data_IF_612407501270
#
_entry.id   IF_612407501270
#
_cell.length_a   1.000
_cell.length_b   1.000
_cell.length_c   1.000
_cell.angle_alpha   90.00
_cell.angle_beta   90.00
_cell.angle_gamma   90.00
#
_symmetry.space_group_name_H-M   'P 1'
#
loop_
_entity.id
_entity.type
_entity.pdbx_description
1 polymer ?
#
# COMPACT_ATOMS: atom_id res chain seq x y z
N UNK A 1 9.77 1.94 -21.79
CA UNK A 1 10.62 3.55 -20.61
C UNK A 1 10.86 2.31 -19.23
N UNK A 2 11.81 2.06 -18.88
CA UNK A 2 12.40 1.22 -17.39
C UNK A 2 12.31 2.40 -16.67
N UNK A 3 11.94 2.27 -15.15
CA UNK A 3 11.91 3.16 -14.48
C UNK A 3 13.23 3.08 -13.34
N UNK A 4 13.60 4.02 -12.65
CA UNK A 4 14.81 4.41 -12.12
C UNK A 4 14.61 3.06 -10.97
N UNK A 5 15.91 2.56 -10.56
CA UNK A 5 15.69 1.24 -9.34
C UNK A 5 15.77 2.17 -8.04
N UNK A 6 15.13 1.70 -7.11
CA UNK A 6 14.68 2.16 -6.32
C UNK A 6 14.76 1.19 -4.84
N UNK A 7 15.01 1.63 -3.30
CA UNK A 7 14.41 0.65 -2.69
C UNK A 7 13.13 1.21 -1.56
N UNK A 8 12.25 0.42 -1.59
CA UNK A 8 11.18 0.19 -1.12
C UNK A 8 10.88 -0.45 0.90
N UNK A 9 10.74 0.43 1.32
CA UNK A 9 10.55 -0.28 2.44
C UNK A 9 9.00 0.09 3.39
N UNK A 10 8.23 -0.73 3.58
CA UNK A 10 7.07 -0.58 4.11
C UNK A 10 7.14 -0.96 5.59
N UNK A 11 6.55 -0.27 6.38
CA UNK A 11 6.06 -0.55 7.73
C UNK A 11 4.80 -0.20 8.34
N UNK A 12 4.14 -1.76 8.72
CA UNK A 12 2.84 -1.06 9.25
C UNK A 12 2.59 -1.39 10.58
N UNK A 13 1.25 -0.62 11.52
CA UNK A 13 1.20 -1.43 12.80
C UNK A 13 -0.32 -0.89 12.43
N UNK A 14 -0.59 -2.56 12.71
CA UNK A 14 -2.28 -2.64 13.00
C UNK A 14 -2.71 -3.06 14.41
N UNK A 15 -3.76 -2.50 14.83
CA UNK A 15 -4.46 -2.25 16.27
C UNK A 15 -6.12 -2.90 15.83
N UNK A 16 -6.35 -4.10 16.41
CA UNK A 16 -7.60 -4.54 16.81
C UNK A 16 -8.14 -4.75 18.42
N UNK A 17 -8.86 -3.91 18.68
CA UNK A 17 -8.46 -4.16 20.49
C UNK A 17 -7.47 -3.98 21.01
N UNK A 18 -7.08 -5.08 21.92
CA UNK A 18 -6.10 -4.72 22.80
C UNK A 18 -4.98 -5.64 22.09
N UNK A 19 -5.19 -6.14 20.95
CA UNK A 19 -3.76 -6.78 20.05
C UNK A 19 -3.25 -5.87 19.15
N UNK A 20 -1.86 -5.70 18.84
CA UNK A 20 -0.70 -4.95 18.16
C UNK A 20 -0.26 -5.98 16.97
N UNK A 21 0.13 -5.72 16.04
CA UNK A 21 0.86 -6.20 14.84
C UNK A 21 1.47 -5.46 14.14
N UNK A 22 2.87 -5.86 14.40
CA UNK A 22 4.04 -4.97 13.69
C UNK A 22 4.18 -5.48 12.59
N UNK A 23 4.60 -5.09 11.06
CA UNK A 23 5.48 -5.66 10.20
C UNK A 23 6.12 -4.87 9.27
N UNK A 24 7.50 -5.40 8.78
CA UNK A 24 8.34 -4.71 8.10
C UNK A 24 8.77 -5.27 7.14
N UNK A 25 8.68 -4.64 5.66
CA UNK A 25 9.06 -5.12 4.79
C UNK A 25 10.04 -4.47 3.83
N UNK A 26 11.26 -5.36 2.87
CA UNK A 26 12.03 -4.20 2.30
C UNK A 26 11.81 -5.38 0.51
N UNK A 27 11.72 -4.43 -0.46
CA UNK A 27 11.90 -4.61 -1.80
C UNK A 27 12.79 -3.60 -2.66
N UNK A 28 13.46 -4.24 -3.66
CA UNK A 28 14.02 -3.85 -4.94
C UNK A 28 12.45 -3.46 -5.84
N UNK A 29 12.97 -2.57 -6.37
CA UNK A 29 11.40 -2.22 -7.61
C UNK A 29 12.16 -1.37 -8.13
N UNK A 30 11.21 -0.05 -8.74
CA UNK A 30 10.96 0.37 -9.78
C UNK A 30 10.58 1.65 -9.81
N UNK A 31 10.79 2.96 -9.62
CA UNK A 31 10.16 4.15 -9.57
C UNK A 31 9.84 5.14 -10.89
N UNK A 32 9.10 5.46 -11.16
CA UNK A 32 8.27 6.27 -12.39
C UNK A 32 7.54 7.43 -12.23
N UNK A 33 7.69 8.61 -12.49
CA UNK A 33 7.11 9.70 -12.29
C UNK A 33 6.04 10.11 -13.86
N UNK A 34 5.08 10.43 -13.99
CA UNK A 34 4.29 10.65 -15.22
C UNK A 34 3.32 11.87 -14.65
N UNK A 35 3.75 13.01 -14.90
CA UNK A 35 2.28 13.87 -15.61
C UNK A 35 2.13 14.11 -13.54
N UNK A 36 2.61 14.26 -12.68
CA UNK A 36 2.47 14.10 -11.33
C UNK A 36 1.79 12.97 -10.49
N UNK A 37 1.92 11.98 -11.22
CA UNK A 37 1.33 10.91 -10.54
C UNK A 37 2.81 9.87 -10.99
N UNK A 38 3.12 9.07 -9.61
CA UNK A 38 4.02 8.36 -9.17
C UNK A 38 3.64 6.90 -8.98
N UNK A 39 4.79 6.48 -9.37
CA UNK A 39 4.36 4.78 -9.70
C UNK A 39 5.76 3.82 -8.95
N UNK A 40 5.15 3.12 -8.36
CA UNK A 40 6.37 2.09 -8.02
C UNK A 40 6.00 0.86 -8.04
N UNK A 41 7.05 -0.31 -8.81
CA UNK A 41 6.83 -1.51 -9.10
C UNK A 41 7.44 -2.36 -8.26
N UNK A 42 7.10 -3.38 -7.91
CA UNK A 42 7.98 -4.66 -7.16
C UNK A 42 7.27 -5.73 -7.13
N UNK A 43 7.83 -6.65 -6.34
CA UNK A 43 7.32 -7.97 -6.39
C UNK A 43 7.26 -8.89 -5.30
N UNK A 44 6.85 -9.72 -5.12
CA UNK A 44 6.64 -10.30 -3.54
C UNK A 44 6.59 -12.04 -4.48
N UNK A 45 7.39 -12.73 -2.91
CA UNK A 45 6.99 -14.06 -3.52
C UNK A 45 6.87 -14.76 -1.90
N UNK A 46 5.53 -15.43 -2.45
CA UNK A 46 5.20 -16.05 -1.49
C UNK A 46 5.08 -17.55 -1.49
N UNK A 47 4.42 -18.43 -0.76
CA UNK A 47 4.36 -19.84 -1.37
C UNK A 47 3.50 -19.93 -1.89
N UNK A 48 2.56 -19.71 -2.18
CA UNK A 48 1.52 -19.78 -3.01
C UNK A 48 1.75 -18.76 -4.28
N UNK A 49 3.24 -18.32 -4.63
CA UNK A 49 3.48 -18.27 -5.75
C UNK A 49 3.94 -16.61 -5.99
N UNK A 50 4.10 -15.87 -7.48
CA UNK A 50 4.91 -14.74 -7.24
C UNK A 50 3.58 -13.45 -7.16
N UNK A 51 4.21 -12.37 -6.42
CA UNK A 51 2.42 -11.44 -6.73
C UNK A 51 3.38 -10.31 -6.97
N UNK A 52 3.02 -9.38 -8.17
CA UNK A 52 3.37 -8.31 -9.00
C UNK A 52 2.18 -7.19 -8.06
N UNK A 53 3.36 -6.30 -7.58
CA UNK A 53 2.76 -5.20 -7.36
C UNK A 53 2.99 -3.96 -7.34
N UNK A 54 1.99 -3.16 -8.30
CA UNK A 54 2.32 -1.73 -8.07
C UNK A 54 1.37 -0.65 -7.34
N UNK A 55 2.30 0.04 -6.75
CA UNK A 55 1.70 1.31 -6.07
C UNK A 55 1.67 2.47 -6.65
N UNK A 56 0.06 3.32 -6.91
CA UNK A 56 0.35 4.54 -7.81
C UNK A 56 -0.37 5.49 -6.57
N UNK A 57 0.59 6.70 -7.04
CA UNK A 57 0.02 8.12 -5.79
C UNK A 57 0.29 9.50 -6.39
N UNK A 58 -0.17 10.02 -5.79
CA UNK A 58 0.52 11.90 -5.98
C UNK A 58 -0.28 12.25 -4.22
N UNK A 59 -0.18 13.85 -4.63
CA UNK A 59 -0.19 14.13 -3.17
C UNK A 59 -1.56 13.95 -2.96
N UNK A 60 -2.91 13.48 -3.33
CA UNK A 60 -4.12 13.50 -2.68
C UNK A 60 -4.66 11.83 -2.87
N UNK A 61 -4.12 11.04 -3.19
CA UNK A 61 -4.47 9.82 -3.10
C UNK A 61 -3.48 8.76 -2.72
N UNK A 62 -3.72 7.84 -2.73
CA UNK A 62 -2.74 6.08 -3.01
C UNK A 62 -3.72 5.28 -3.73
N UNK A 63 -3.49 4.25 -4.13
CA UNK A 63 -3.75 2.67 -4.57
C UNK A 63 -2.63 2.07 -4.44
N UNK A 64 -2.84 0.51 -4.49
CA UNK A 64 -2.32 -0.35 -4.87
C UNK A 64 -2.87 -1.86 -5.33
N UNK A 65 -2.58 -2.21 -6.09
CA UNK A 65 -2.50 -3.07 -7.20
C UNK A 65 -1.84 -4.39 -6.85
N UNK A 66 -2.33 -5.53 -6.63
CA UNK A 66 -1.40 -6.65 -6.37
C UNK A 66 -2.38 -7.64 -7.41
N UNK A 67 -1.34 -8.86 -8.33
CA UNK A 67 -1.94 -9.41 -9.20
C UNK A 67 -0.95 -10.49 -9.61
N UNK A 68 -1.27 -11.65 -9.33
CA UNK A 68 -0.77 -13.09 -9.44
C UNK A 68 -1.60 -13.94 -8.44
N UNK A 69 -0.69 -14.46 -7.38
CA UNK A 69 -0.97 -15.31 -6.65
C UNK A 69 -2.01 -14.75 -5.27
N UNK A 70 -2.01 -13.23 -5.37
CA UNK A 70 -3.07 -12.72 -4.75
C UNK A 70 -3.84 -11.47 -5.68
N UNK A 71 -4.32 -11.39 -6.00
CA UNK A 71 -5.30 -10.46 -7.12
C UNK A 71 -6.03 -9.36 -5.59
N UNK A 72 -5.48 -7.96 -5.86
CA UNK A 72 -6.43 -7.11 -4.90
C UNK A 72 -6.17 -5.77 -5.42
N UNK A 73 -7.20 -5.23 -5.13
CA UNK A 73 -7.09 -3.67 -5.36
C UNK A 73 -7.24 -2.89 -4.48
N UNK A 74 -6.78 -1.57 -3.94
CA UNK A 74 -6.76 -1.06 -2.53
C UNK A 74 -6.80 0.36 -3.19
N UNK A 75 -7.49 1.60 -2.84
CA UNK A 75 -7.56 2.68 -3.15
C UNK A 75 -7.79 3.37 -1.56
N UNK A 76 -7.04 4.37 -1.51
CA UNK A 76 -6.89 4.91 -0.16
C UNK A 76 -7.49 6.68 -0.79
N UNK A 77 -7.96 7.23 -0.28
CA UNK A 77 -8.23 8.54 -0.10
C UNK A 77 -8.96 9.16 1.15
N UNK A 78 -7.84 10.36 1.83
CA UNK A 78 -8.52 11.08 3.11
C UNK A 78 -9.74 11.49 3.26
N UNK A 79 -10.18 11.35 4.20
CA UNK A 79 -11.55 11.75 4.33
C UNK A 79 -12.78 11.08 3.52
N UNK A 80 -12.76 9.68 2.46
CA UNK A 80 -13.71 8.65 1.95
C UNK A 80 -13.51 7.25 2.51
N UNK A 81 -14.41 6.62 2.27
CA UNK A 81 -15.35 5.68 2.78
C UNK A 81 -14.37 5.00 0.94
N UNK A 82 -13.58 3.90 0.98
CA UNK A 82 -13.81 2.81 -0.29
C UNK A 82 -14.03 1.55 -0.45
N UNK A 83 -14.46 0.60 -1.19
CA UNK A 83 -14.76 -0.85 -1.47
C UNK A 83 -14.03 -1.12 -2.04
N UNK A 84 -12.97 -2.17 -1.33
CA UNK A 84 -11.62 -2.50 -1.86
C UNK A 84 -12.05 -4.37 -1.73
N UNK A 85 -11.31 -4.70 -3.29
CA UNK A 85 -11.62 -6.37 -3.74
C UNK A 85 -10.58 -7.12 -3.55
N UNK A 86 -10.19 -7.96 -2.74
CA UNK A 86 -9.59 -9.16 -2.46
C UNK A 86 -10.09 -10.46 -3.20
N UNK A 87 -9.15 -10.97 -4.08
CA UNK A 87 -9.53 -12.55 -4.60
C UNK A 87 -8.15 -12.46 -4.26
N UNK A 88 -8.53 -14.15 -3.44
CA UNK A 88 -7.91 -15.33 -2.96
C UNK A 88 -8.27 -16.37 -4.04
N UNK A 89 -7.64 -17.61 -3.95
CA UNK A 89 -8.19 -18.84 -4.13
C UNK A 89 -9.36 -19.44 -3.66
N UNK A 90 -9.00 -18.74 -2.20
CA UNK A 90 -10.50 -19.52 -1.36
C UNK A 90 -11.91 -18.35 -1.62
N UNK A 91 -11.80 -17.52 -2.44
CA UNK A 91 -12.78 -16.77 -2.78
C UNK A 91 -12.67 -15.32 -3.17
N UNK A 92 -13.59 -14.42 -3.16
CA UNK A 92 -13.47 -12.68 -2.99
C UNK A 92 -14.07 -12.24 -1.48
N UNK A 93 -13.08 -11.09 -1.09
CA UNK A 93 -13.48 -10.74 -0.13
C UNK A 93 -13.58 -9.19 -0.50
N UNK A 94 -14.30 -8.49 0.02
CA UNK A 94 -14.78 -6.90 -0.12
C UNK A 94 -14.58 -5.99 1.20
N UNK A 95 -14.22 -5.41 1.35
CA UNK A 95 -13.45 -4.36 2.68
C UNK A 95 -13.81 -2.89 2.43
N UNK A 96 -14.27 -2.40 3.57
CA UNK A 96 -14.59 -1.15 3.29
C UNK A 96 -13.52 -0.51 4.15
N UNK A 97 -12.99 0.75 3.55
CA UNK A 97 -11.97 1.29 3.89
C UNK A 97 -12.06 2.48 4.32
N UNK A 98 -12.10 3.50 5.19
CA UNK A 98 -11.74 4.71 5.52
C UNK A 98 -10.73 5.05 5.81
N UNK A 99 -10.03 5.74 5.27
CA UNK A 99 -8.31 6.85 4.77
C UNK A 99 -8.80 8.31 5.89
N UNK A 100 -8.27 8.05 7.06
CA UNK A 100 -7.98 9.13 7.82
C UNK A 100 -7.20 9.92 8.00
N UNK A 101 -6.13 9.88 7.45
CA UNK A 101 -4.94 10.81 6.68
C UNK A 101 -4.11 10.18 5.99
N UNK A 102 -3.41 10.73 4.74
CA UNK A 102 -2.68 10.46 3.90
C UNK A 102 -2.03 11.53 3.92
N UNK A 103 -0.30 11.55 3.91
CA UNK A 103 0.73 12.22 3.25
C UNK A 103 2.04 11.87 2.57
N UNK A 104 2.39 12.84 1.36
CA UNK A 104 3.50 12.27 0.37
C UNK A 104 4.72 13.51 1.19
N UNK A 105 5.70 13.11 1.58
CA UNK A 105 6.84 13.99 1.69
C UNK A 105 7.86 13.57 0.78
N UNK A 106 8.35 14.53 -0.02
CA UNK A 106 9.46 14.30 -1.21
C UNK A 106 10.97 14.88 -0.59
N UNK A 107 11.75 14.36 -0.51
CA UNK A 107 13.22 15.30 0.31
C UNK A 107 14.53 14.45 -0.40
N UNK A 108 14.60 15.43 -1.71
CA UNK A 108 15.93 15.10 -2.46
C UNK A 108 15.51 13.54 -3.05
N UNK A 109 16.23 12.22 -2.81
CA UNK A 109 16.24 10.71 -3.45
C UNK A 109 15.13 10.27 -2.32
N UNK A 110 14.07 10.66 -1.65
CA UNK A 110 13.79 10.15 -0.90
C UNK A 110 12.15 10.42 -0.81
N UNK A 111 11.43 9.42 -1.11
CA UNK A 111 9.87 10.27 -1.00
C UNK A 111 9.29 9.15 0.37
N UNK A 112 8.67 9.88 1.54
CA UNK A 112 7.86 8.94 2.31
C UNK A 112 6.41 9.42 2.22
N UNK A 113 5.83 8.35 2.68
CA UNK A 113 4.39 8.12 2.48
C UNK A 113 3.60 7.63 3.53
N UNK A 114 2.90 8.90 4.44
CA UNK A 114 2.39 8.46 5.81
C UNK A 114 0.79 7.93 5.33
N UNK A 115 -0.11 6.79 5.58
CA UNK A 115 -1.55 6.53 5.51
C UNK A 115 -1.98 6.03 7.11
N UNK A 116 -2.50 6.75 7.57
CA UNK A 116 -3.39 5.97 8.57
C UNK A 116 -5.14 5.45 8.27
N UNK A 117 -5.59 4.24 8.20
CA UNK A 117 -6.87 3.82 7.59
C UNK A 117 -7.44 2.65 9.15
N UNK A 118 -8.81 2.39 8.65
CA UNK A 118 -9.46 1.98 9.28
C UNK A 118 -10.32 0.78 8.12
N UNK A 119 -9.75 -0.19 8.80
CA UNK A 119 -10.63 -1.27 7.86
C UNK A 119 -12.05 -1.77 8.90
N UNK A 120 -13.21 -1.40 8.45
CA UNK A 120 -14.18 -1.28 8.88
C UNK A 120 -14.46 -3.08 8.97
N UNK A 121 -14.31 -3.54 10.12
CA UNK A 121 -15.04 -4.71 10.42
C UNK A 121 -16.25 -4.56 11.35
N UNK A 122 -17.37 -5.36 11.30
CA UNK A 122 -18.49 -5.24 12.43
C UNK A 122 -18.13 -4.75 13.48
N UNK A 123 -17.15 -5.23 14.24
CA UNK A 123 -17.79 -5.47 15.96
C UNK A 123 -16.38 -4.09 16.20
N UNK A 124 -15.21 -4.08 15.54
CA UNK A 124 -14.63 -3.15 15.89
C UNK A 124 -13.58 -3.36 14.78
N UNK A 125 -13.08 -1.73 14.35
CA UNK A 125 -12.05 -1.05 13.49
C UNK A 125 -10.82 -2.05 13.51
N UNK A 126 -10.54 -2.07 12.59
CA UNK A 126 -8.94 -2.72 12.66
C UNK A 126 -8.44 -1.34 11.79
N UNK A 127 -7.26 -0.69 12.79
CA UNK A 127 -6.73 0.61 12.59
C UNK A 127 -5.61 0.57 12.49
N UNK A 128 -4.96 1.02 11.12
CA UNK A 128 -3.88 0.81 10.09
C UNK A 128 -3.28 1.93 10.53
N UNK A 129 -1.90 2.20 10.85
CA UNK A 129 -0.51 2.83 10.31
C UNK A 129 0.46 2.19 9.60
N UNK A 130 0.68 2.80 8.37
CA UNK A 130 1.43 2.77 7.05
C UNK A 130 2.09 3.76 6.84
N UNK A 131 3.60 3.58 6.47
CA UNK A 131 4.46 4.27 6.45
C UNK A 131 5.36 3.40 5.16
N UNK A 132 5.98 3.88 4.35
CA UNK A 132 6.06 3.51 2.86
C UNK A 132 7.38 4.60 2.81
N UNK A 133 8.84 3.90 2.46
CA UNK A 133 9.77 4.97 1.97
C UNK A 133 10.74 4.51 1.01
N UNK A 134 10.90 5.02 -0.31
CA UNK A 134 11.34 4.83 -1.26
C UNK A 134 12.53 5.54 -1.29
N UNK A 135 13.40 5.12 -1.53
CA UNK A 135 15.30 5.48 -1.68
C UNK A 135 15.65 5.52 -3.29
N UNK A 136 15.56 6.29 -4.32
CA UNK A 136 16.02 6.31 -5.50
C UNK A 136 17.85 5.75 -5.45
N UNK A 137 17.90 4.93 -6.03
CA UNK A 137 19.21 4.90 -6.41
C UNK A 137 20.21 5.17 -7.80
#
# INVERSE_FOLDING_TARGET
>A
MAGNSCKITLRSIQKMGGDKEVSEESYLGSFMDRGGKKYLTYRRTTEDGVIECLMAFDRKSFSMTQKGALNSKIELVPGKKTLNKYTTPLGNLSLEIFTRHYQVIEEGNNIAIGIEYDIVTGADAIQTSMEINVKNM
#
